data_IF_348185614885
#
_entry.id   IF_348185614885
#
_cell.length_a   1.000
_cell.length_b   1.000
_cell.length_c   1.000
_cell.angle_alpha   90.00
_cell.angle_beta   90.00
_cell.angle_gamma   90.00
#
_symmetry.space_group_name_H-M   'P 1'
#
loop_
_entity.id
_entity.type
_entity.pdbx_description
1 polymer ?
#
# COMPACT_ATOMS: atom_id res chain seq x y z
N UNK A 1 -20.19 -6.28 18.55
CA UNK A 1 -20.66 -4.83 18.33
C UNK A 1 -19.47 -3.52 18.21
N UNK A 2 -18.81 -3.62 19.85
CA UNK A 2 -17.71 -2.07 20.34
C UNK A 2 -16.76 -2.43 19.21
N UNK A 3 -16.49 -3.63 19.30
CA UNK A 3 -14.40 -3.51 18.70
C UNK A 3 -15.04 -3.63 16.72
N UNK A 4 -15.99 -4.37 16.38
CA UNK A 4 -16.42 -4.31 15.13
C UNK A 4 -16.79 -2.89 14.65
N UNK A 5 -17.19 -1.93 15.63
CA UNK A 5 -17.48 -0.38 15.10
C UNK A 5 -15.90 0.47 15.49
N UNK A 6 -15.44 -0.13 16.44
CA UNK A 6 -13.43 0.69 16.30
C UNK A 6 -12.83 0.49 14.97
N UNK A 7 -12.99 -1.03 14.84
CA UNK A 7 -12.37 -1.66 13.37
C UNK A 7 -12.77 -1.13 12.34
N UNK A 8 -14.11 -0.91 11.76
CA UNK A 8 -14.87 -0.39 10.75
C UNK A 8 -14.90 1.38 11.12
N UNK A 9 -13.85 2.20 11.86
CA UNK A 9 -13.83 3.37 12.17
C UNK A 9 -12.99 4.17 10.66
N UNK A 10 -13.21 5.15 10.32
CA UNK A 10 -12.70 6.04 9.50
C UNK A 10 -10.85 6.29 10.23
N UNK A 11 -11.28 6.33 11.48
CA UNK A 11 -9.78 6.45 12.23
C UNK A 11 -8.96 5.21 12.18
N UNK A 12 -9.48 4.25 12.76
CA UNK A 12 -8.94 2.80 12.16
C UNK A 12 -8.34 2.71 11.16
N UNK A 13 -9.38 2.50 9.58
CA UNK A 13 -8.60 2.53 8.16
C UNK A 13 -7.64 4.04 7.76
N UNK A 14 -7.25 4.68 8.60
CA UNK A 14 -6.14 5.78 8.57
C UNK A 14 -4.99 4.88 9.18
N UNK A 15 -5.12 4.66 10.09
CA UNK A 15 -4.29 3.89 10.97
C UNK A 15 -3.66 2.83 10.21
N UNK A 16 -4.68 1.98 9.77
CA UNK A 16 -4.19 1.13 9.06
C UNK A 16 -3.62 1.33 7.76
N UNK A 17 -3.71 2.51 7.00
CA UNK A 17 -3.18 3.12 5.88
C UNK A 17 -1.41 3.57 6.04
N UNK A 18 -1.61 4.05 7.30
CA UNK A 18 -0.20 4.37 7.78
C UNK A 18 0.66 3.21 8.41
N UNK A 19 0.18 2.16 8.81
CA UNK A 19 0.82 0.92 8.84
C UNK A 19 1.37 0.27 7.36
N UNK A 20 0.61 0.32 6.54
CA UNK A 20 0.95 0.15 4.94
C UNK A 20 2.00 0.60 4.75
N UNK A 21 1.83 1.89 4.65
CA UNK A 21 2.78 3.03 4.62
C UNK A 21 4.37 2.91 4.97
N UNK A 22 4.25 2.21 6.18
CA UNK A 22 5.76 2.04 7.11
C UNK A 22 5.88 0.78 6.60
N UNK A 23 5.11 -0.30 6.54
CA UNK A 23 5.70 -1.68 6.23
C UNK A 23 6.42 -1.76 4.67
N UNK A 24 5.71 -0.77 3.62
CA UNK A 24 6.34 -0.73 2.42
C UNK A 24 7.26 0.19 2.18
N UNK A 25 7.73 0.93 3.34
CA UNK A 25 9.10 1.71 3.28
C UNK A 25 10.10 0.60 3.77
N UNK A 26 9.75 -0.39 4.73
CA UNK A 26 10.81 -1.23 5.29
C UNK A 26 11.12 -2.02 4.29
N UNK A 27 10.39 -2.49 3.69
CA UNK A 27 11.01 -3.41 2.67
C UNK A 27 11.22 -2.65 1.62
N UNK A 28 11.41 -2.01 0.94
CA UNK A 28 12.15 -0.79 0.13
C UNK A 28 13.27 -0.42 0.62
N UNK A 29 13.67 -0.02 2.01
CA UNK A 29 14.62 0.67 2.70
C UNK A 29 15.42 -0.82 3.04
N UNK A 30 15.08 -1.71 3.52
CA UNK A 30 15.39 -3.01 3.78
C UNK A 30 15.24 -3.87 2.82
N UNK A 31 15.84 -4.17 1.33
CA UNK A 31 15.81 -4.80 0.18
C UNK A 31 16.78 -6.83 1.00
N UNK A 32 15.81 -6.80 1.78
CA UNK A 32 16.66 -8.14 2.01
C UNK A 32 15.80 -9.55 2.05
N UNK A 33 16.39 -10.95 1.53
CA UNK A 33 15.09 -12.18 1.95
C UNK A 33 13.76 -11.67 3.15
N UNK A 34 14.76 -11.58 4.42
CA UNK A 34 13.95 -11.23 5.57
C UNK A 34 13.15 -9.91 5.72
N UNK A 35 13.44 -8.86 4.80
CA UNK A 35 13.14 -7.64 5.05
C UNK A 35 11.41 -7.90 4.04
N UNK A 36 11.67 -8.52 3.09
CA UNK A 36 10.69 -8.61 1.71
C UNK A 36 10.03 -9.77 2.92
N UNK A 37 10.21 -10.81 3.23
CA UNK A 37 9.33 -11.74 3.40
C UNK A 37 7.98 -11.14 4.86
N UNK A 38 9.19 -10.25 5.99
CA UNK A 38 8.07 -9.73 7.06
C UNK A 38 7.47 -8.53 6.49
N UNK A 39 7.81 -8.05 5.41
CA UNK A 39 6.84 -6.65 5.44
C UNK A 39 6.21 -7.02 4.41
N UNK A 40 6.42 -7.76 3.53
CA UNK A 40 5.02 -8.53 2.24
C UNK A 40 3.66 -8.87 3.47
N UNK A 41 4.18 -10.08 4.36
CA UNK A 41 3.23 -10.12 5.41
C UNK A 41 2.55 -9.13 6.42
N UNK A 42 3.31 -8.33 6.60
CA UNK A 42 1.78 -7.21 7.12
C UNK A 42 1.50 -6.49 6.15
N UNK A 43 2.14 -6.38 4.93
CA UNK A 43 1.11 -5.71 4.15
C UNK A 43 0.36 -6.49 3.68
N UNK A 44 0.30 -7.52 3.17
CA UNK A 44 -0.94 -8.61 3.19
C UNK A 44 -1.76 -8.53 4.22
N UNK A 45 -1.50 -8.95 5.27
CA UNK A 45 -2.76 -8.70 7.09
C UNK A 45 -3.42 -7.44 6.71
N UNK A 46 -2.76 -6.08 6.47
CA UNK A 46 -3.24 -5.13 6.04
C UNK A 46 -4.42 -5.09 5.13
N UNK A 47 -3.47 -5.59 3.52
CA UNK A 47 -4.53 -5.69 2.79
C UNK A 47 -6.03 -6.67 3.06
N UNK A 48 -5.53 -7.45 3.33
CA UNK A 48 -6.50 -8.63 4.16
C UNK A 48 -7.89 -7.69 4.99
N UNK A 49 -7.54 -6.84 5.84
CA UNK A 49 -8.44 -5.78 6.73
C UNK A 49 -9.02 -4.60 5.73
N UNK A 50 -8.43 -4.61 4.57
CA UNK A 50 -8.83 -3.29 3.81
C UNK A 50 -10.06 -4.26 3.00
N UNK A 51 -9.90 -5.47 2.68
CA UNK A 51 -10.70 -6.22 2.00
C UNK A 51 -12.10 -6.32 2.82
N UNK A 52 -11.84 -6.87 4.01
CA UNK A 52 -13.07 -7.21 5.14
C UNK A 52 -13.76 -5.57 5.34
N UNK A 53 -13.18 -4.42 5.38
CA UNK A 53 -13.42 -3.03 5.60
C UNK A 53 -14.58 -2.60 4.58
N UNK A 54 -13.97 -3.33 2.89
CA UNK A 54 -14.80 -2.69 1.67
C UNK A 54 -16.30 -3.59 1.91
N UNK A 55 -15.54 -4.66 2.53
CA UNK A 55 -16.87 -5.75 1.96
C UNK A 55 -18.11 -5.19 3.37
N UNK A 56 -18.08 -4.59 3.86
CA UNK A 56 -18.55 -4.23 5.03
C UNK A 56 -19.51 -3.01 4.67
N UNK A 57 -18.64 -1.98 4.14
CA UNK A 57 -18.96 -0.41 3.84
C UNK A 57 -19.40 -0.77 2.51
N UNK A 58 -21.25 -1.00 1.86
CA UNK A 58 -21.66 -0.88 0.83
C UNK A 58 -21.34 -0.07 -0.62
N UNK A 59 -20.80 1.23 -0.13
CA UNK A 59 -21.08 2.10 -1.25
C UNK A 59 -19.92 1.89 -1.80
N UNK A 60 -20.35 1.88 -3.43
CA UNK A 60 -18.95 2.00 -4.00
C UNK A 60 -18.32 3.06 -4.41
N UNK A 61 -18.87 4.51 -3.52
CA UNK A 61 -17.59 5.55 -3.86
C UNK A 61 -16.80 4.96 -2.60
N UNK A 62 -17.13 4.87 -1.10
CA UNK A 62 -16.09 4.55 -0.44
C UNK A 62 -15.34 3.60 -0.52
N UNK A 63 -15.40 2.24 -1.47
CA UNK A 63 -14.22 1.43 -1.85
C UNK A 63 -13.70 1.59 -2.47
N UNK A 64 -13.93 2.61 -3.50
CA UNK A 64 -13.08 3.51 -4.85
C UNK A 64 -12.23 4.19 -4.04
N UNK A 65 -12.77 5.34 -3.47
CA UNK A 65 -12.02 6.05 -2.55
C UNK A 65 -10.85 5.05 -1.67
N UNK A 66 -11.17 4.31 -0.88
CA UNK A 66 -10.69 3.68 -0.19
C UNK A 66 -8.86 2.73 -0.91
N UNK A 67 -9.51 2.20 -2.04
CA UNK A 67 -8.44 1.44 -3.21
C UNK A 67 -8.04 2.74 -3.97
N UNK A 68 -8.15 4.09 -3.97
CA UNK A 68 -6.95 5.20 -4.51
C UNK A 68 -6.10 5.53 -3.46
N UNK A 69 -6.46 5.42 -2.09
CA UNK A 69 -5.74 5.73 -1.04
C UNK A 69 -4.64 4.72 -0.80
N UNK A 70 -4.97 3.55 -0.88
CA UNK A 70 -4.34 2.08 -0.71
C UNK A 70 -2.96 2.51 -1.63
N UNK A 71 -3.64 2.44 -3.05
CA UNK A 71 -2.38 2.60 -4.41
C UNK A 71 -1.48 3.87 -3.89
N UNK A 72 -2.30 5.08 -4.17
CA UNK A 72 -1.44 6.08 -3.63
C UNK A 72 -0.51 6.22 -2.47
N UNK A 73 -0.56 5.44 -1.15
CA UNK A 73 -0.33 5.16 -0.08
C UNK A 73 1.49 4.33 -0.52
N UNK A 74 0.93 3.18 -1.34
CA UNK A 74 1.80 2.28 -1.98
C UNK A 74 2.76 2.95 -2.41
N UNK A 75 2.79 3.85 -3.70
CA UNK A 75 3.32 4.49 -5.03
C UNK A 75 3.92 5.43 -3.57
N UNK A 76 4.01 6.52 -2.96
CA UNK A 76 4.64 7.41 -2.28
C UNK A 76 5.26 6.88 -1.27
N UNK A 77 5.07 5.72 -0.83
CA UNK A 77 5.90 4.54 -0.08
C UNK A 77 6.81 4.37 -0.27
N UNK A 78 6.85 3.81 -1.79
CA UNK A 78 7.80 2.92 -2.77
C UNK A 78 9.03 4.32 -2.74
N UNK A 79 8.51 4.79 -3.74
CA UNK A 79 9.28 6.47 -3.50
C UNK A 79 9.73 6.52 -2.35
N UNK A 80 9.40 6.73 -1.72
CA UNK A 80 9.97 7.30 -0.05
C UNK A 80 11.38 6.33 0.57
N UNK A 81 10.84 5.19 0.68
CA UNK A 81 11.98 4.01 0.44
C UNK A 81 12.99 3.76 -0.24
N UNK A 82 12.69 3.98 -1.64
CA UNK A 82 13.69 4.36 -2.68
C UNK A 82 14.71 5.03 -2.44
N UNK A 83 14.11 6.48 -2.38
CA UNK A 83 14.90 7.35 -2.10
C UNK A 83 16.01 7.77 -0.93
N UNK A 84 15.38 6.89 0.52
CA UNK A 84 16.02 7.23 1.75
C UNK A 84 17.32 6.28 1.54
N UNK A 85 17.03 4.60 0.51
CA UNK A 85 17.78 3.85 0.26
C UNK A 85 18.68 4.44 -0.59
N UNK A 86 18.60 5.05 -1.53
CA UNK A 86 19.61 6.05 -2.26
C UNK A 86 20.34 6.87 -1.63
N UNK A 87 20.08 7.71 -0.70
CA UNK A 87 20.50 8.37 0.31
C UNK A 87 21.79 7.66 1.22
N UNK A 88 20.96 6.53 1.33
CA UNK A 88 21.79 5.54 2.74
C UNK A 88 23.22 5.12 2.04
N UNK A 89 23.18 3.97 0.72
CA UNK A 89 23.51 3.27 0.29
C UNK A 89 24.10 3.32 -1.26
N UNK A 90 24.24 4.64 -1.31
CA UNK A 90 24.12 5.34 -2.68
C UNK A 90 23.90 4.47 -4.49
N UNK A 91 22.46 4.76 -4.20
CA UNK A 91 21.69 3.82 -5.07
C UNK A 91 22.84 2.44 -5.73
N UNK A 92 23.24 1.85 -5.26
CA UNK A 92 24.28 1.20 -5.70
C UNK A 92 23.15 -0.70 -5.20
N UNK A 93 21.99 -0.05 -5.98
CA UNK A 93 21.24 -1.83 -5.78
C UNK A 93 20.04 -1.45 -7.12
N UNK A 94 20.47 -1.39 -8.59
CA UNK A 94 19.48 -1.19 -9.46
C UNK A 94 18.38 -2.36 -9.54
N UNK A 95 18.22 -3.26 -9.10
CA UNK A 95 16.92 -4.12 -9.18
C UNK A 95 15.72 -3.47 -8.01
N UNK A 96 16.43 -2.91 -6.85
CA UNK A 96 15.06 -2.22 -6.27
C UNK A 96 14.89 -0.71 -7.30
N UNK A 97 15.47 -0.07 -7.87
CA UNK A 97 14.86 0.86 -9.25
C UNK A 97 13.99 -0.03 -9.61
N UNK A 98 14.80 -0.38 -10.42
CA UNK A 98 13.30 -1.53 -11.75
C UNK A 98 12.50 -2.14 -10.72
N UNK A 99 12.47 -2.90 -9.73
CA UNK A 99 11.38 -3.35 -8.56
C UNK A 99 10.75 -2.23 -8.65
N UNK A 100 10.58 -0.81 -8.18
CA UNK A 100 10.19 0.00 -7.98
C UNK A 100 9.15 0.84 -9.14
N UNK A 101 9.64 1.24 -9.99
CA UNK A 101 9.55 1.87 -11.52
C UNK A 101 8.50 0.64 -11.99
N UNK A 102 8.50 -1.01 -11.61
CA UNK A 102 7.22 -1.67 -11.96
C UNK A 102 6.43 -1.79 -11.39
N UNK A 103 6.55 -1.55 -10.36
CA UNK A 103 5.04 -1.56 -8.92
C UNK A 103 4.57 -0.65 -9.36
N UNK A 104 5.26 0.98 -9.57
CA UNK A 104 4.49 2.35 -9.49
C UNK A 104 3.88 1.92 -10.97
N UNK A 105 4.53 1.58 -11.74
CA UNK A 105 3.43 1.58 -13.77
C UNK A 105 2.56 0.84 -13.26
N UNK A 106 2.70 -0.35 -12.57
CA UNK A 106 1.67 -1.66 -12.38
C UNK A 106 0.25 -1.19 -11.65
N UNK A 107 0.39 -0.32 -10.55
CA UNK A 107 -0.21 0.22 -9.55
C UNK A 107 -0.91 1.21 -10.36
N UNK A 108 -0.46 2.33 -11.00
CA UNK A 108 -1.27 3.22 -11.83
C UNK A 108 -2.04 2.59 -13.07
N UNK A 109 -1.80 1.69 -13.74
CA UNK A 109 -2.53 0.93 -14.76
C UNK A 109 -3.29 0.00 -14.50
N UNK A 110 -3.50 -0.32 -12.94
CA UNK A 110 -4.52 -1.05 -11.98
C UNK A 110 -5.60 0.20 -11.44
N UNK A 111 -4.91 1.47 -11.69
CA UNK A 111 -5.69 2.50 -10.83
C UNK A 111 -6.61 3.09 -12.70
N UNK A 112 -6.28 3.13 -13.47
CA UNK A 112 -6.58 3.41 -14.77
C UNK A 112 -7.85 2.61 -15.38
N UNK A 113 -8.15 1.21 -15.36
CA UNK A 113 -8.41 -0.08 -15.52
C UNK A 113 -10.10 -0.05 -14.29
N UNK A 114 -9.57 0.00 -13.25
CA UNK A 114 -10.74 0.27 -12.08
C UNK A 114 -11.93 1.50 -12.39
N UNK A 115 -10.92 3.12 -12.94
CA UNK A 115 -11.77 4.08 -12.68
C UNK A 115 -12.45 3.85 -14.17
N UNK A 116 -11.82 3.18 -15.40
CA UNK A 116 -12.83 2.75 -16.66
C UNK A 116 -14.06 1.50 -15.95
N UNK A 117 -13.72 0.56 -15.28
CA UNK A 117 -14.45 -0.42 -14.90
C UNK A 117 -15.21 0.32 -13.91
N UNK A 118 -15.66 1.37 -13.28
CA UNK A 118 -16.62 1.99 -12.27
C UNK A 118 -17.45 3.14 -12.82
N UNK A 119 -17.33 3.30 -14.25
CA UNK A 119 -17.39 4.45 -15.25
C UNK A 119 -17.46 5.85 -14.31
N UNK A 120 -16.28 6.44 -13.53
CA UNK A 120 -15.71 7.12 -13.47
C UNK A 120 -15.64 8.23 -14.42
#
# INVERSE_FOLDING_TARGET
MVFERIMCSKRFAALMLFILFVSIIYITLNFTIEGLMYGTLIAVLTLIFFLIYAHKHVSKREVFGLFFFIVLTIIISVLTGVVINGYMSGFNNPALLIYSIVLTLSLILLLLIFSKLYRI
#
